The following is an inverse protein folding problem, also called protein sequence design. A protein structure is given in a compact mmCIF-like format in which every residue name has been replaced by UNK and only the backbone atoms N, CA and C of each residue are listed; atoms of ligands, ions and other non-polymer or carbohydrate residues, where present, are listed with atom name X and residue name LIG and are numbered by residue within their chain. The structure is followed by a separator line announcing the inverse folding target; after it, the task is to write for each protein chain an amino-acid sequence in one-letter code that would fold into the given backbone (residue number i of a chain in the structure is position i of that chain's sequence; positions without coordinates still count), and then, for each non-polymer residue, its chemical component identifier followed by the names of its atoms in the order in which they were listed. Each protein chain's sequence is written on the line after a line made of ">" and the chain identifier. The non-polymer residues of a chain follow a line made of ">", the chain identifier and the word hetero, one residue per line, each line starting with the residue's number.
data_IF_343187974934
#
_entry.id   IF_343187974934
#
_cell.length_a   1.000
_cell.length_b   1.000
_cell.length_c   1.000
_cell.angle_alpha   90.00
_cell.angle_beta   90.00
_cell.angle_gamma   90.00
#
_symmetry.space_group_name_H-M   'P 1'
#
loop_
_entity.id
_entity.type
_entity.pdbx_description
1 polymer ?
#
# COMPACT_ATOMS: atom_id res chain seq x y z
N UNK A 1 -12.24 -11.18 18.64
CA UNK A 1 -10.86 -10.81 18.26
C UNK A 1 -10.14 -11.21 17.20
N UNK A 2 -10.49 -12.58 16.86
CA UNK A 2 -9.77 -13.29 15.46
C UNK A 2 -9.64 -13.11 14.02
N UNK A 3 -10.64 -12.12 13.47
CA UNK A 3 -11.49 -12.02 12.60
C UNK A 3 -10.26 -10.89 11.60
N UNK A 4 -9.16 -10.34 12.09
CA UNK A 4 -8.49 -9.03 11.43
C UNK A 4 -7.39 -9.74 10.62
N UNK A 5 -6.76 -11.79 10.77
CA UNK A 5 -5.85 -12.51 10.13
C UNK A 5 -6.04 -12.81 8.63
N UNK A 6 -7.91 -12.90 8.63
CA UNK A 6 -7.87 -14.31 7.32
C UNK A 6 -8.72 -12.55 6.01
N UNK A 7 -7.71 -12.58 5.18
CA UNK A 7 -8.32 -12.20 4.29
C UNK A 7 -8.42 -10.62 3.99
N UNK A 8 -8.00 -10.13 2.98
CA UNK A 8 -7.94 -8.69 2.52
C UNK A 8 -9.37 -8.54 2.33
N UNK A 9 -10.51 -8.05 3.09
CA UNK A 9 -11.89 -7.76 2.35
C UNK A 9 -11.43 -7.15 1.16
N UNK A 10 -12.64 -8.36 0.26
CA UNK A 10 -13.01 -7.73 -0.86
C UNK A 10 -13.46 -6.48 -0.85
N UNK A 11 -13.37 -5.35 -1.63
CA UNK A 11 -14.49 -4.04 -1.64
C UNK A 11 -15.62 -4.52 -1.94
N UNK A 12 -16.79 -4.52 -1.23
CA UNK A 12 -17.85 -4.50 -1.69
C UNK A 12 -18.98 -3.10 -2.38
N UNK A 13 -18.06 -2.21 -2.44
CA UNK A 13 -18.34 -1.23 -3.12
C UNK A 13 -18.52 -1.21 -4.63
N UNK A 14 -20.08 -0.85 -5.16
CA UNK A 14 -19.44 -0.76 -6.73
C UNK A 14 -18.34 0.06 -7.16
N UNK A 15 -18.00 -0.59 -8.53
CA UNK A 15 -17.25 0.28 -9.54
C UNK A 15 -17.18 1.81 -9.29
N UNK A 16 -16.36 2.71 -9.36
CA UNK A 16 -16.50 4.13 -9.05
C UNK A 16 -16.61 4.69 -10.37
N UNK A 17 -18.05 5.42 -10.16
CA UNK A 17 -18.32 5.86 -11.21
C UNK A 17 -17.47 7.57 -11.17
N UNK A 18 -16.42 7.34 -12.23
CA UNK A 18 -16.14 8.58 -12.54
C UNK A 18 -16.53 9.72 -12.43
N UNK A 19 -18.09 9.78 -13.81
CA UNK A 19 -19.07 10.77 -14.43
C UNK A 19 -19.95 11.53 -12.90
N UNK A 20 -19.77 10.67 -11.79
CA UNK A 20 -20.67 11.10 -10.58
C UNK A 20 -19.46 11.97 -9.37
N UNK A 21 -18.60 11.87 -9.90
CA UNK A 21 -17.64 12.53 -8.96
C UNK A 21 -17.95 13.86 -8.66
N UNK A 22 -18.11 14.73 -7.70
CA UNK A 22 -18.16 16.24 -7.51
C UNK A 22 -16.77 16.79 -7.96
N UNK A 23 -15.47 16.02 -7.89
CA UNK A 23 -14.51 16.70 -8.21
C UNK A 23 -13.78 16.06 -9.40
N UNK A 24 -14.28 16.82 -10.91
CA UNK A 24 -14.16 16.20 -12.00
C UNK A 24 -12.60 16.67 -12.10
N UNK A 25 -11.41 15.70 -12.52
CA UNK A 25 -10.33 16.29 -12.79
C UNK A 25 -9.79 17.15 -14.24
N UNK A 26 -9.41 17.61 -14.05
CA UNK A 26 -9.29 19.19 -15.36
C UNK A 26 -8.40 18.36 -16.44
N UNK A 27 -7.70 17.20 -16.29
CA UNK A 27 -6.81 17.04 -17.24
C UNK A 27 -7.79 14.60 -16.73
N UNK A 28 -7.79 14.66 -18.10
CA UNK A 28 -7.75 13.07 -17.82
C UNK A 28 -6.98 12.53 -17.48
N UNK A 29 -6.65 11.45 -16.77
CA UNK A 29 -5.60 10.59 -16.21
C UNK A 29 -5.89 8.98 -16.69
N UNK A 30 -4.84 8.29 -17.74
CA UNK A 30 -3.76 8.53 -17.85
C UNK A 30 -3.72 9.82 -18.84
N UNK A 31 -2.29 10.61 -18.67
CA UNK A 31 -2.38 10.95 -20.32
C UNK A 31 -1.69 10.10 -21.69
N UNK A 32 -1.85 10.38 -22.73
CA UNK A 32 -1.87 8.87 -23.95
C UNK A 32 -0.19 9.35 -23.79
N UNK A 33 0.56 8.18 -23.49
CA UNK A 33 2.07 8.19 -22.87
C UNK A 33 2.49 8.01 -24.46
N UNK A 34 1.88 6.87 -24.92
CA UNK A 34 2.52 6.94 -26.72
C UNK A 34 2.30 7.90 -27.58
N UNK A 35 2.11 8.60 -27.59
CA UNK A 35 1.61 10.41 -28.29
C UNK A 35 3.07 11.07 -27.88
N UNK A 36 3.71 10.97 -26.76
CA UNK A 36 4.61 11.80 -25.78
C UNK A 36 6.14 11.81 -26.66
N UNK A 37 6.93 12.78 -26.89
CA UNK A 37 8.04 12.77 -27.47
C UNK A 37 9.20 11.67 -26.32
N UNK A 38 10.04 10.94 -26.71
CA UNK A 38 10.93 9.96 -25.68
C UNK A 38 11.40 10.81 -24.54
N UNK A 39 12.34 11.83 -24.89
CA UNK A 39 12.47 12.68 -23.56
C UNK A 39 11.52 12.57 -22.75
N UNK A 40 9.91 12.87 -22.95
CA UNK A 40 9.09 12.97 -21.66
C UNK A 40 8.82 11.52 -21.30
N UNK A 41 8.41 10.56 -21.84
CA UNK A 41 8.07 9.66 -21.79
C UNK A 41 9.36 9.19 -20.65
N UNK A 42 10.86 9.15 -20.90
CA UNK A 42 11.41 8.59 -20.16
C UNK A 42 11.71 9.33 -18.37
N UNK A 43 11.46 10.54 -18.91
CA UNK A 43 11.30 11.41 -17.22
C UNK A 43 9.86 11.09 -16.60
N UNK A 44 9.00 10.99 -17.26
CA UNK A 44 7.68 9.97 -16.70
C UNK A 44 8.12 8.96 -16.12
N UNK A 45 8.55 8.02 -16.89
CA UNK A 45 8.65 6.58 -15.97
C UNK A 45 9.65 6.61 -15.22
N UNK A 46 10.95 7.86 -14.69
CA UNK A 46 11.63 8.16 -14.09
C UNK A 46 10.54 8.68 -12.51
N UNK A 47 10.17 9.34 -12.84
CA UNK A 47 9.14 10.28 -11.31
C UNK A 47 8.10 9.05 -11.17
N UNK A 48 7.74 7.94 -12.34
CA UNK A 48 6.83 6.67 -11.74
C UNK A 48 7.61 5.96 -10.63
N UNK A 49 8.85 5.53 -11.23
CA UNK A 49 9.78 4.82 -10.19
C UNK A 49 10.07 4.96 -8.70
N UNK A 50 10.36 6.35 -9.19
CA UNK A 50 10.56 6.90 -7.88
C UNK A 50 9.50 6.86 -6.94
N UNK A 51 8.19 6.90 -7.27
CA UNK A 51 7.22 7.25 -6.36
C UNK A 51 6.47 5.44 -6.08
N UNK A 52 6.87 4.69 -6.68
CA UNK A 52 6.67 3.34 -6.30
C UNK A 52 7.71 2.99 -5.63
N UNK A 53 8.99 3.63 -5.59
CA UNK A 53 10.14 2.85 -4.51
C UNK A 53 9.57 3.59 -3.04
N UNK A 54 9.24 4.94 -3.28
CA UNK A 54 9.10 5.97 -1.80
C UNK A 54 7.81 4.94 -1.57
N UNK A 55 6.63 4.58 -2.16
CA UNK A 55 5.87 3.56 -1.34
C UNK A 55 5.87 2.50 -0.87
N UNK A 56 6.68 1.78 -1.56
CA UNK A 56 7.56 0.27 -1.91
C UNK A 56 8.31 0.19 0.13
N UNK A 57 8.71 1.78 0.45
CA UNK A 57 9.88 1.87 1.58
C UNK A 57 8.34 1.92 2.55
N UNK A 58 7.82 0.78 2.53
CA UNK A 58 7.17 0.65 3.57
C UNK A 58 8.29 0.89 5.49
N UNK A 59 7.39 1.57 6.74
CA UNK A 59 8.10 2.03 7.97
C UNK A 59 8.76 0.34 8.41
N UNK A 60 9.80 -0.03 8.27
CA UNK A 60 10.52 -1.46 8.90
C UNK A 60 10.53 -1.00 10.54
N UNK A 61 10.62 0.41 11.02
CA UNK A 61 9.96 0.52 12.18
C UNK A 61 8.67 -0.76 12.90
N UNK A 62 7.46 -0.40 12.03
CA UNK A 62 6.52 -0.89 12.45
C UNK A 62 6.62 -2.42 12.24
N UNK A 63 7.94 -2.97 11.69
CA UNK A 63 7.67 -4.17 11.42
C UNK A 63 8.38 -4.82 11.90
N UNK A 64 9.40 -4.22 13.03
CA UNK A 64 10.03 -4.70 14.39
C UNK A 64 9.48 -4.78 15.28
N UNK A 65 8.40 -3.62 15.75
CA UNK A 65 7.78 -3.68 16.85
C UNK A 65 6.60 -4.61 16.88
N UNK A 66 5.88 -4.89 15.67
CA UNK A 66 5.07 -6.11 15.77
C UNK A 66 6.13 -7.66 15.71
N UNK A 67 7.40 -7.88 15.44
CA UNK A 67 8.67 -8.76 15.75
C UNK A 67 8.51 -9.01 17.04
N UNK A 68 8.53 -7.98 17.83
CA UNK A 68 9.38 -7.64 19.34
C UNK A 68 8.07 -8.15 20.06
N UNK A 69 6.71 -7.59 20.05
CA UNK A 69 4.99 -7.97 20.49
C UNK A 69 4.73 -9.13 20.57
N UNK A 70 5.55 -9.69 19.34
CA UNK A 70 5.11 -11.12 19.34
C UNK A 70 6.24 -12.01 20.14
N UNK A 71 7.52 -11.75 20.01
CA UNK A 71 8.48 -12.55 20.90
C UNK A 71 8.03 -12.23 22.31
N UNK A 72 7.65 -11.08 22.90
CA UNK A 72 7.37 -11.00 24.54
C UNK A 72 6.30 -11.75 25.01
N UNK A 73 5.21 -11.94 24.02
CA UNK A 73 3.73 -12.32 24.19
C UNK A 73 4.47 -14.14 24.08
N UNK A 74 4.98 -14.54 23.32
CA UNK A 74 5.28 -15.69 23.42
C UNK A 74 6.60 -16.29 24.50
N UNK A 75 7.42 -15.10 25.05
CA UNK A 75 8.36 -15.33 26.19
C UNK A 75 7.56 -15.59 27.60
N UNK A 76 6.29 -14.53 27.66
CA UNK A 76 5.36 -14.91 29.04
C UNK A 76 4.75 -16.76 28.84
N UNK A 77 4.26 -16.85 27.52
CA UNK A 77 3.87 -18.18 27.70
C UNK A 77 4.90 -18.90 28.30
N UNK A 78 5.62 -19.08 27.36
CA UNK A 78 6.66 -20.06 28.01
C UNK A 78 7.02 -19.86 29.02
N UNK A 79 7.26 -18.79 29.98
CA UNK A 79 7.64 -18.70 31.21
C UNK A 79 6.89 -19.11 32.05
N UNK A 80 5.29 -18.89 31.98
CA UNK A 80 4.29 -19.39 32.70
C UNK A 80 3.93 -20.45 32.21
N UNK A 81 4.23 -21.60 31.67
CA UNK A 81 4.21 -22.98 31.22
C UNK A 81 5.08 -23.70 32.25
N UNK A 82 6.57 -23.00 32.17
CA UNK A 82 7.78 -23.67 32.87
C UNK A 82 7.88 -23.24 34.67
N UNK A 83 6.93 -22.20 34.98
CA UNK A 83 7.23 -21.21 36.07
C UNK A 83 5.98 -20.94 36.94
#
# INVERSE_FOLDING_TARGET
>A
LWWRVIGRKQNTLPPYDFARSPYRAKKPWPPPLMSLSEHRQFNFERRFKRRLLLKSIRPNWNRWVKVAQKVGIWSIVIYSVFF
#
